data_IF_244932209941
#
_entry.id   IF_244932209941
#
_cell.length_a   1.000
_cell.length_b   1.000
_cell.length_c   1.000
_cell.angle_alpha   90.00
_cell.angle_beta   90.00
_cell.angle_gamma   90.00
#
_symmetry.space_group_name_H-M   'P 1'
#
loop_
_entity.id
_entity.type
_entity.pdbx_description
1 polymer ?
#
# COMPACT_ATOMS: atom_id res chain seq x y z
N UNK A 1 3.26 -13.07 -10.91
CA UNK A 1 4.39 -12.92 -10.53
C UNK A 1 5.45 -11.81 -10.51
N UNK A 2 5.94 -11.16 -9.81
CA UNK A 2 6.75 -9.67 -9.97
C UNK A 2 7.47 -9.44 -11.12
N UNK A 3 7.10 -9.07 -12.34
CA UNK A 3 7.76 -8.89 -13.61
C UNK A 3 8.78 -7.83 -13.35
N UNK A 4 10.40 -8.24 -13.46
CA UNK A 4 11.38 -7.02 -13.56
C UNK A 4 11.78 -6.80 -15.10
N UNK A 5 11.95 -5.44 -14.77
CA UNK A 5 12.01 -4.93 -16.54
C UNK A 5 13.25 -3.66 -16.93
N UNK A 6 14.30 -3.84 -17.78
CA UNK A 6 15.05 -3.04 -18.07
C UNK A 6 14.50 -1.28 -18.12
N UNK A 7 14.95 -0.63 -17.46
CA UNK A 7 14.17 1.01 -17.64
C UNK A 7 14.33 1.44 -19.03
N UNK A 8 15.62 0.51 -19.88
CA UNK A 8 15.27 0.70 -21.22
C UNK A 8 14.21 0.63 -21.79
N UNK A 9 13.36 -0.28 -21.75
CA UNK A 9 12.43 -0.58 -22.07
C UNK A 9 11.10 0.19 -22.25
N UNK A 10 11.11 0.77 -20.99
CA UNK A 10 10.15 2.21 -21.39
C UNK A 10 9.82 2.99 -22.89
N UNK A 11 10.78 2.24 -23.36
CA UNK A 11 10.76 2.83 -24.71
C UNK A 11 9.05 2.15 -25.22
N UNK A 12 9.17 0.49 -25.32
CA UNK A 12 7.58 -0.17 -25.44
C UNK A 12 6.92 0.31 -24.10
N UNK A 13 6.44 1.31 -23.76
CA UNK A 13 5.67 1.62 -22.59
C UNK A 13 4.49 0.88 -22.58
N UNK A 14 3.75 0.42 -23.56
CA UNK A 14 2.68 -0.11 -23.84
C UNK A 14 2.37 -1.50 -23.06
N UNK A 15 4.14 -2.66 -23.26
CA UNK A 15 4.10 -3.64 -22.92
C UNK A 15 4.39 -3.46 -21.77
N UNK A 16 4.94 -2.85 -21.04
CA UNK A 16 5.24 -2.76 -19.70
C UNK A 16 4.11 -2.20 -18.72
N UNK A 17 3.00 -1.42 -19.48
CA UNK A 17 2.13 -1.29 -18.51
C UNK A 17 1.14 -2.49 -18.90
N UNK A 18 1.08 -3.36 -19.70
CA UNK A 18 0.37 -4.81 -19.80
C UNK A 18 0.54 -5.35 -18.64
N UNK A 19 1.79 -5.50 -18.05
CA UNK A 19 1.87 -5.93 -17.36
C UNK A 19 1.72 -5.42 -15.55
N UNK A 20 1.69 -3.95 -15.71
CA UNK A 20 1.26 -3.61 -14.46
C UNK A 20 -0.37 -4.16 -13.99
N UNK A 21 -1.31 -4.06 -15.22
CA UNK A 21 -2.93 -4.12 -14.68
C UNK A 21 -3.11 -5.17 -14.59
N UNK A 22 -2.06 -6.36 -14.37
CA UNK A 22 -2.15 -7.71 -13.48
C UNK A 22 -2.25 -8.21 -12.14
N UNK A 23 -2.57 -6.50 -11.37
CA UNK A 23 -2.59 -6.45 -10.09
C UNK A 23 -1.27 -6.62 -9.42
N UNK A 24 0.36 -6.89 -9.85
CA UNK A 24 1.09 -6.84 -9.56
C UNK A 24 2.08 -5.80 -9.91
N UNK A 25 2.95 -5.39 -8.90
CA UNK A 25 3.79 -3.84 -9.39
C UNK A 25 4.90 -4.67 -10.71
N UNK A 26 5.13 -3.69 -11.71
CA UNK A 26 6.74 -3.69 -12.38
C UNK A 26 7.92 -3.11 -11.62
N UNK A 27 8.85 -3.94 -11.62
CA UNK A 27 10.23 -3.39 -10.79
C UNK A 27 11.32 -3.10 -12.45
N UNK A 28 11.87 -1.85 -12.01
CA UNK A 28 12.43 -1.57 -13.28
C UNK A 28 13.61 -1.68 -12.77
N UNK A 29 14.55 -2.10 -13.43
CA UNK A 29 16.06 -1.81 -12.92
C UNK A 29 16.99 -0.99 -13.94
N UNK A 30 17.89 -0.76 -13.46
CA UNK A 30 19.07 0.25 -14.23
C UNK A 30 20.43 -0.74 -14.05
N UNK A 31 21.21 -0.98 -14.82
CA UNK A 31 22.30 -1.56 -14.47
C UNK A 31 22.26 -2.86 -13.70
N UNK A 32 21.28 -4.00 -13.75
CA UNK A 32 21.14 -4.91 -13.05
C UNK A 32 20.05 -4.31 -11.90
N UNK A 33 20.01 -3.28 -11.53
CA UNK A 33 20.13 -3.07 -10.15
C UNK A 33 18.14 -2.22 -10.07
N UNK A 34 17.65 -3.43 -9.26
CA UNK A 34 16.03 -2.20 -8.98
C UNK A 34 16.17 -1.12 -8.91
N UNK A 35 15.58 -0.23 -9.36
CA UNK A 35 15.64 1.07 -9.10
C UNK A 35 14.14 2.24 -9.10
N UNK A 36 13.35 1.72 -9.86
CA UNK A 36 12.14 2.09 -9.70
C UNK A 36 10.87 1.08 -9.89
N UNK A 37 9.54 1.61 -9.30
CA UNK A 37 8.45 0.34 -8.93
C UNK A 37 7.11 1.33 -10.22
N UNK A 38 6.61 0.96 -10.72
CA UNK A 38 5.80 1.02 -11.76
C UNK A 38 4.15 0.05 -11.16
N UNK A 39 3.36 0.75 -10.98
CA UNK A 39 1.73 0.00 -10.22
C UNK A 39 0.46 0.59 -11.09
N UNK A 40 -0.34 0.11 -10.97
CA UNK A 40 -1.50 1.12 -11.13
C UNK A 40 -2.27 1.94 -9.97
N UNK A 41 -2.68 3.35 -9.99
CA UNK A 41 -2.83 4.51 -9.58
C UNK A 41 -4.23 3.39 -8.57
N UNK A 42 -4.53 2.57 -8.67
CA UNK A 42 -5.75 2.01 -7.63
C UNK A 42 -5.09 1.03 -6.87
N UNK A 43 -3.83 0.41 -7.29
CA UNK A 43 -3.13 -0.26 -6.49
C UNK A 43 -2.58 0.22 -5.47
N UNK A 44 -1.53 1.53 -5.85
CA UNK A 44 -0.92 2.47 -5.09
C UNK A 44 -1.93 3.07 -3.84
N UNK A 45 -3.13 3.91 -4.39
CA UNK A 45 -4.77 3.77 -3.45
C UNK A 45 -4.92 3.49 -2.59
N UNK A 46 -5.14 1.55 -2.63
CA UNK A 46 -5.49 1.18 -1.96
C UNK A 46 -3.69 0.54 -0.66
N UNK A 47 -2.43 0.62 -1.19
CA UNK A 47 -1.54 0.04 -0.65
C UNK A 47 -1.42 1.20 0.84
N UNK A 48 -1.77 2.87 0.20
CA UNK A 48 -1.66 3.97 0.70
C UNK A 48 -3.11 3.76 2.28
N UNK A 49 -4.06 3.00 1.92
CA UNK A 49 -5.15 3.10 2.71
C UNK A 49 -4.75 2.19 3.48
N UNK A 50 -4.20 1.14 3.35
CA UNK A 50 -3.81 -0.36 4.27
C UNK A 50 -2.59 -0.07 5.03
N UNK A 51 -1.90 1.10 4.67
CA UNK A 51 -0.95 1.88 5.57
C UNK A 51 -1.53 2.64 6.66
N UNK A 52 -2.52 3.28 6.38
CA UNK A 52 -3.39 4.25 7.00
C UNK A 52 -3.95 3.39 8.10
N UNK A 53 -5.28 2.26 7.70
CA UNK A 53 -5.54 1.66 8.27
C UNK A 53 -4.74 0.47 9.62
N UNK A 54 -3.88 0.39 8.91
CA UNK A 54 -2.53 -0.03 10.00
C UNK A 54 -2.06 0.66 11.02
N UNK A 55 -1.81 1.74 10.79
CA UNK A 55 -1.00 2.88 11.54
C UNK A 55 -2.42 3.32 12.54
N UNK A 56 -4.00 3.59 12.24
CA UNK A 56 -4.68 3.84 13.19
C UNK A 56 -5.28 2.67 13.93
N UNK A 57 -4.63 1.03 13.45
CA UNK A 57 -4.83 0.08 14.26
C UNK A 57 -3.60 -0.11 15.59
N UNK A 58 -2.17 0.11 14.43
CA UNK A 58 -1.31 0.46 16.12
C UNK A 58 -1.75 1.33 17.06
N UNK A 59 -2.31 2.48 16.32
CA UNK A 59 -2.44 3.15 17.72
C UNK A 59 -3.80 3.14 18.90
N UNK A 60 -4.71 2.34 18.63
CA UNK A 60 -5.36 1.53 19.37
C UNK A 60 -5.06 0.41 20.21
N UNK A 61 -4.14 -0.34 19.52
CA UNK A 61 -3.22 -1.60 20.49
C UNK A 61 -2.54 -1.01 21.19
N UNK A 62 -1.89 0.24 20.98
CA UNK A 62 -1.17 1.09 22.39
C UNK A 62 -1.96 1.55 23.31
N UNK A 63 -3.16 2.52 22.84
CA UNK A 63 -4.02 2.99 23.79
C UNK A 63 -4.25 1.97 24.49
N UNK A 64 -4.72 0.97 24.24
CA UNK A 64 -5.70 -0.46 24.65
C UNK A 64 -4.22 -0.79 26.13
N UNK A 65 -3.11 -0.88 25.58
CA UNK A 65 -2.47 -1.27 26.49
C UNK A 65 -2.12 -0.37 27.41
N UNK A 66 -2.01 0.88 27.39
CA UNK A 66 -1.59 2.02 28.36
C UNK A 66 -3.08 2.21 28.88
N UNK A 67 -4.08 2.33 28.40
CA UNK A 67 -5.18 2.86 29.15
C UNK A 67 -6.32 1.86 29.31
N UNK A 68 -5.99 0.80 29.22
CA UNK A 68 -7.30 0.14 29.16
C UNK A 68 -8.32 -0.22 27.87
N UNK A 69 -9.58 -1.08 27.98
CA UNK A 69 -10.46 -1.00 27.49
C UNK A 69 -11.33 -0.41 27.43
N UNK A 70 -11.82 -0.04 26.30
CA UNK A 70 -13.61 0.80 27.15
C UNK A 70 -14.49 -0.16 26.70
N UNK A 71 -15.69 0.16 27.70
CA UNK A 71 -16.94 -0.54 27.16
C UNK A 71 -17.44 -0.03 25.99
N UNK A 72 -18.51 -0.65 25.43
CA UNK A 72 -19.46 -0.54 24.37
C UNK A 72 -19.70 0.81 24.66
N UNK A 73 -20.23 1.44 25.56
CA UNK A 73 -20.96 2.36 25.96
C UNK A 73 -20.04 3.34 25.89
N UNK A 74 -18.71 3.72 26.47
CA UNK A 74 -17.57 4.50 26.41
C UNK A 74 -16.98 4.87 25.31
N UNK A 75 -17.23 3.39 24.31
CA UNK A 75 -16.67 4.23 23.02
C UNK A 75 -17.73 4.69 21.85
N UNK A 76 -18.89 4.61 22.15
CA UNK A 76 -20.10 5.18 21.02
C UNK A 76 -20.26 6.99 21.63
N UNK A 77 -19.86 7.03 22.93
CA UNK A 77 -20.38 8.63 23.61
C UNK A 77 -19.49 9.19 23.24
N UNK A 78 -18.15 8.63 22.10
CA UNK A 78 -16.76 9.28 21.85
C UNK A 78 -17.40 9.60 20.35
N UNK A 79 -18.08 8.95 19.92
CA UNK A 79 -18.57 9.11 18.36
C UNK A 79 -19.38 10.53 18.43
N UNK A 80 -20.30 10.66 18.91
CA UNK A 80 -21.59 11.61 19.00
C UNK A 80 -23.06 11.32 18.14
N UNK A 81 -22.89 9.65 18.35
CA UNK A 81 -23.85 8.87 17.70
C UNK A 81 -24.64 8.25 19.39
#
# INVERSE_FOLDING_TARGET
MPSIIPVSDLKNYGEVLGHCDDGSPVYLTKNGRGKYVVQSIADYEKQLATIRLLTELSKGVESLRREGGLTIDEAFQGLGV
#
